data_IF_017066582688
#
_entry.id   IF_017066582688
#
_cell.length_a   1.000
_cell.length_b   1.000
_cell.length_c   1.000
_cell.angle_alpha   90.00
_cell.angle_beta   90.00
_cell.angle_gamma   90.00
#
_symmetry.space_group_name_H-M   'P 1'
#
loop_
_entity.id
_entity.type
_entity.pdbx_description
1 polymer ?
#
# COMPACT_ATOMS: atom_id res chain seq x y z
N UNK A 1 -19.45 7.81 23.25
CA UNK A 1 -17.99 8.39 21.70
C UNK A 1 -16.73 7.04 22.01
N UNK A 2 -16.18 6.97 23.23
CA UNK A 2 -15.23 6.51 23.41
C UNK A 2 -15.18 4.36 23.30
N UNK A 3 -16.63 4.15 23.79
CA UNK A 3 -16.71 2.55 23.53
C UNK A 3 -17.46 2.60 22.10
N UNK A 4 -17.80 3.42 21.86
CA UNK A 4 -18.40 3.31 19.73
C UNK A 4 -17.46 3.53 18.89
N UNK A 5 -16.05 4.07 19.07
CA UNK A 5 -14.71 3.99 18.51
C UNK A 5 -13.90 2.97 18.39
N UNK A 6 -14.24 2.39 20.06
CA UNK A 6 -13.02 0.77 20.51
C UNK A 6 -14.10 -0.24 19.87
N UNK A 7 -15.44 0.11 19.37
CA UNK A 7 -16.11 -1.43 18.73
C UNK A 7 -15.92 -1.24 17.55
N UNK A 8 -15.92 0.46 17.14
CA UNK A 8 -15.60 -0.03 15.72
C UNK A 8 -13.83 -0.37 15.00
N UNK A 9 -12.93 0.42 15.70
CA UNK A 9 -11.68 -0.44 15.71
C UNK A 9 -11.62 -2.04 16.07
N UNK A 10 -12.59 -2.62 16.31
CA UNK A 10 -12.32 -3.91 16.97
C UNK A 10 -12.88 -4.73 15.74
N UNK A 11 -13.96 -4.12 15.31
CA UNK A 11 -14.74 -4.65 14.11
C UNK A 11 -13.78 -4.48 12.86
N UNK A 12 -13.25 -3.36 12.87
CA UNK A 12 -12.28 -3.62 11.51
C UNK A 12 -10.96 -4.10 11.70
N UNK A 13 -10.29 -4.13 13.26
CA UNK A 13 -9.13 -5.07 12.84
C UNK A 13 -9.48 -6.52 12.78
N UNK A 14 -11.03 -6.67 13.15
CA UNK A 14 -11.14 -8.38 13.12
C UNK A 14 -11.34 -8.88 11.33
N UNK A 15 -12.25 -7.84 10.83
CA UNK A 15 -12.18 -7.80 9.30
C UNK A 15 -10.95 -8.03 8.72
N UNK A 16 -10.15 -7.18 9.07
CA UNK A 16 -8.30 -7.22 8.53
C UNK A 16 -7.93 -8.88 8.61
N UNK A 17 -8.09 -8.85 10.08
CA UNK A 17 -7.12 -10.55 10.53
C UNK A 17 -8.19 -11.44 9.31
N UNK A 18 -9.89 -11.65 8.74
CA UNK A 18 -10.26 -12.30 8.82
C UNK A 18 -9.71 -12.34 7.41
N UNK A 19 -9.57 -11.26 6.46
CA UNK A 19 -8.98 -11.05 5.19
C UNK A 19 -7.86 -12.04 4.59
N UNK A 20 -6.63 -11.33 5.77
CA UNK A 20 -5.41 -12.19 5.69
C UNK A 20 -5.34 -13.98 5.81
N UNK A 21 -6.50 -14.61 6.39
CA UNK A 21 -6.67 -15.77 6.22
C UNK A 21 -6.80 -16.66 4.65
N UNK A 22 -7.64 -16.07 3.94
CA UNK A 22 -8.26 -16.17 2.93
C UNK A 22 -7.01 -14.98 2.04
N UNK A 23 -6.14 -15.26 0.85
CA UNK A 23 -6.13 -14.56 0.02
C UNK A 23 -6.15 -15.15 -0.98
N UNK A 24 -7.20 -14.01 -1.58
CA UNK A 24 -8.00 -14.15 -2.94
C UNK A 24 -6.97 -13.59 -4.18
N UNK A 25 -6.98 -14.34 -5.20
CA UNK A 25 -6.36 -13.86 -6.57
C UNK A 25 -6.70 -12.63 -6.72
N UNK A 26 -5.91 -11.76 -6.50
CA UNK A 26 -6.28 -10.19 -6.90
C UNK A 26 -6.07 -10.05 -8.04
N UNK A 27 -7.32 -9.91 -8.79
CA UNK A 27 -7.87 -9.13 -9.99
C UNK A 27 -6.90 -8.18 -10.29
N UNK A 28 -6.32 -7.91 -11.36
CA UNK A 28 -5.84 -6.57 -12.18
C UNK A 28 -6.44 -5.84 -12.30
N UNK A 29 -6.54 -4.45 -11.87
CA UNK A 29 -7.41 -3.67 -12.17
C UNK A 29 -7.44 -2.86 -13.61
N UNK A 30 -6.48 -2.90 -14.82
CA UNK A 30 -6.34 -2.75 -15.59
C UNK A 30 -7.01 -4.58 -16.57
N UNK A 31 -7.56 -4.77 -17.40
CA UNK A 31 -7.99 -5.74 -18.11
C UNK A 31 -7.70 -6.04 -19.35
N UNK A 32 -6.87 -5.22 -20.05
CA UNK A 32 -6.75 -5.00 -21.32
C UNK A 32 -4.87 -5.48 -20.94
N UNK A 33 -3.91 -5.28 -19.79
CA UNK A 33 -2.69 -5.28 -19.51
C UNK A 33 -2.36 -6.71 -19.17
N UNK A 34 -3.33 -7.44 -18.56
CA UNK A 34 -3.68 -8.58 -18.15
C UNK A 34 -4.44 -9.62 -19.07
N UNK A 35 -4.96 -9.22 -19.75
CA UNK A 35 -4.83 -10.33 -20.83
C UNK A 35 -3.83 -10.71 -21.66
N UNK A 36 -3.53 -9.38 -22.23
CA UNK A 36 -2.23 -9.44 -23.06
C UNK A 36 -0.94 -10.48 -22.48
N UNK A 37 -0.54 -9.97 -21.47
CA UNK A 37 -0.21 -10.94 -19.99
C UNK A 37 -0.38 -12.48 -20.28
N UNK A 38 -1.38 -12.86 -20.20
CA UNK A 38 -1.87 -13.69 -19.63
C UNK A 38 -2.03 -15.09 -21.12
N UNK A 39 -2.18 -14.00 -22.32
CA UNK A 39 -2.28 -14.36 -23.86
C UNK A 39 -1.16 -15.07 -23.95
N UNK A 40 0.07 -13.91 -23.83
CA UNK A 40 1.57 -14.15 -24.14
C UNK A 40 2.10 -15.45 -22.86
N UNK A 41 2.01 -15.58 -21.89
CA UNK A 41 2.12 -17.19 -21.26
C UNK A 41 1.23 -17.99 -21.74
N UNK A 42 0.15 -18.14 -22.12
CA UNK A 42 -0.49 -19.27 -22.30
C UNK A 42 -0.23 -19.74 -24.26
N UNK A 43 0.59 -18.53 -25.08
CA UNK A 43 1.15 -19.57 -26.10
C UNK A 43 2.53 -19.53 -26.09
N UNK A 44 3.00 -20.10 -24.61
CA UNK A 44 4.44 -20.19 -24.56
C UNK A 44 5.65 -18.76 -24.46
N UNK A 45 5.08 -17.57 -24.34
CA UNK A 45 5.99 -16.67 -24.07
C UNK A 45 6.07 -16.17 -22.62
N UNK A 46 7.03 -15.44 -22.24
CA UNK A 46 7.38 -15.28 -21.07
C UNK A 46 7.07 -13.63 -20.42
N UNK A 47 6.65 -12.45 -21.35
CA UNK A 47 6.30 -11.23 -21.07
C UNK A 47 5.44 -11.02 -19.35
N UNK A 48 4.88 -12.29 -19.26
CA UNK A 48 3.72 -12.07 -18.14
C UNK A 48 4.41 -12.65 -16.93
N UNK A 49 5.77 -13.03 -17.15
CA UNK A 49 6.66 -13.71 -15.58
C UNK A 49 6.96 -12.29 -15.11
N UNK A 50 6.38 -12.21 -13.60
CA UNK A 50 7.31 -11.56 -12.83
C UNK A 50 6.41 -10.01 -12.78
N UNK A 51 5.28 -9.48 -13.79
CA UNK A 51 4.17 -8.59 -13.59
C UNK A 51 3.87 -7.88 -12.10
N UNK A 52 3.46 -9.02 -11.99
CA UNK A 52 2.77 -8.59 -9.93
C UNK A 52 3.82 -8.07 -9.54
N UNK A 53 4.96 -9.04 -9.41
CA UNK A 53 6.37 -8.37 -8.52
C UNK A 53 6.88 -6.63 -9.41
N UNK A 54 7.02 -6.50 -10.02
CA UNK A 54 6.78 -5.10 -10.95
C UNK A 54 5.83 -4.14 -10.48
N UNK A 55 4.48 -4.27 -10.44
CA UNK A 55 3.72 -3.73 -10.08
C UNK A 55 3.39 -3.23 -8.44
N UNK A 56 4.14 -4.37 -7.77
CA UNK A 56 4.26 -4.24 -6.28
C UNK A 56 5.47 -3.57 -6.06
N UNK A 57 6.15 -3.32 -6.23
CA UNK A 57 7.66 -2.46 -6.69
C UNK A 57 7.62 -1.39 -7.24
N UNK A 58 6.90 -0.98 -8.03
CA UNK A 58 6.42 0.47 -8.80
C UNK A 58 5.03 0.95 -7.41
N UNK A 59 4.48 0.10 -6.99
CA UNK A 59 3.79 1.00 -5.99
C UNK A 59 4.54 0.81 -4.49
N UNK A 60 5.10 0.42 -4.34
CA UNK A 60 6.13 0.47 -2.67
C UNK A 60 7.39 1.74 -2.79
N UNK A 61 7.24 2.14 -4.30
CA UNK A 61 8.26 3.25 -4.42
C UNK A 61 7.91 4.48 -3.38
N UNK A 62 6.98 5.17 -3.45
CA UNK A 62 6.25 6.34 -3.34
C UNK A 62 6.16 6.35 -2.15
N UNK A 63 5.71 5.10 -1.23
CA UNK A 63 5.62 4.78 0.22
C UNK A 63 7.35 5.08 1.06
N UNK A 64 7.74 4.44 0.20
CA UNK A 64 9.37 4.87 0.56
C UNK A 64 10.45 5.95 0.80
N UNK A 65 10.03 6.80 -0.63
CA UNK A 65 10.12 8.19 -0.73
C UNK A 65 9.72 9.14 0.06
N UNK A 66 8.00 8.63 0.17
CA UNK A 66 7.59 9.69 1.60
C UNK A 66 7.56 9.45 2.78
N UNK A 67 8.45 8.25 3.44
CA UNK A 67 8.76 7.83 4.72
C UNK A 67 10.01 8.37 4.89
N UNK A 68 10.84 8.62 3.54
CA UNK A 68 12.48 8.98 3.54
C UNK A 68 12.47 10.35 3.86
N UNK A 69 11.39 11.28 3.05
CA UNK A 69 11.28 12.23 3.26
C UNK A 69 10.49 13.05 4.67
N UNK A 70 9.67 12.02 4.91
CA UNK A 70 9.28 12.23 6.61
C UNK A 70 10.47 12.18 7.74
N UNK A 71 11.30 11.07 7.71
CA UNK A 71 12.47 10.86 8.85
C UNK A 71 13.37 11.86 8.30
N UNK A 72 13.77 12.58 7.30
CA UNK A 72 14.88 13.48 7.03
C UNK A 72 14.17 15.04 7.66
N UNK A 73 12.51 14.83 7.42
CA UNK A 73 12.32 16.39 7.79
C UNK A 73 11.91 16.77 9.72
N UNK A 74 12.35 15.41 10.10
CA UNK A 74 11.54 15.05 11.74
C UNK A 74 13.16 15.06 12.21
N UNK A 75 14.09 14.82 11.63
CA UNK A 75 15.15 15.03 12.13
C UNK A 75 16.06 16.19 11.56
N UNK A 76 15.44 17.44 11.31
CA UNK A 76 16.12 18.90 10.54
C UNK A 76 14.98 19.52 11.28
N UNK A 77 13.78 19.06 11.40
CA UNK A 77 12.86 20.35 12.29
C UNK A 77 13.53 20.38 13.29
N UNK A 78 13.83 21.85 13.24
CA UNK A 78 13.94 22.75 14.29
C UNK A 78 12.41 22.79 15.40
N UNK A 79 12.37 22.49 16.80
CA UNK A 79 11.31 23.56 17.60
C UNK A 79 11.24 24.85 17.34
N UNK A 80 9.66 24.71 17.15
CA UNK A 80 9.84 26.60 17.09
C UNK A 80 9.25 26.78 18.38
N UNK A 81 10.60 27.70 18.79
CA UNK A 81 10.29 28.14 19.83
C UNK A 81 9.02 29.01 20.28
N UNK A 82 8.28 28.54 21.06
CA UNK A 82 6.99 29.76 21.44
C UNK A 82 7.67 30.99 21.00
N UNK A 83 6.81 31.61 19.94
CA UNK A 83 6.73 33.39 19.94
C UNK A 83 6.34 33.67 21.18
N UNK A 84 6.52 34.52 22.03
CA UNK A 84 5.97 35.01 23.66
C UNK A 84 5.53 36.60 22.89
N UNK A 85 4.47 36.42 22.28
CA UNK A 85 4.09 37.83 22.30
C UNK A 85 3.52 38.24 23.82
N UNK A 86 4.19 39.15 24.25
CA UNK A 86 4.06 40.28 25.31
C UNK A 86 3.28 41.08 25.28
#
# INVERSE_FOLDING_TARGET
MKKTFLKIISILALTFVLQMTCPSPVQAQCPMCKIAAESDLKNGGTQGKGLNTGILFLLMMPYVLVLGIAVVWYKNRKPESEIEFD
#
